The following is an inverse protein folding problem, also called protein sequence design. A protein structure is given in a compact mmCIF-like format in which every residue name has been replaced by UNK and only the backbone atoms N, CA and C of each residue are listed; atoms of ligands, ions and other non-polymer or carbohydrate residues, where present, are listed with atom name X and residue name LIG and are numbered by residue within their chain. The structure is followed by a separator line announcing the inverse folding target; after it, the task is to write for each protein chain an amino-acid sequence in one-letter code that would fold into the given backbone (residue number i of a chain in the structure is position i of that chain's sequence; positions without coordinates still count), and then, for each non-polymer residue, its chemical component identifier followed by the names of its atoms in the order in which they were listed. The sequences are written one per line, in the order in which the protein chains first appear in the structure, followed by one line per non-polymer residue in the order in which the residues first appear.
data_IF_464984367240
#
_entry.id   IF_464984367240
#
_cell.length_a   1.000
_cell.length_b   1.000
_cell.length_c   1.000
_cell.angle_alpha   90.00
_cell.angle_beta   90.00
_cell.angle_gamma   90.00
#
_symmetry.space_group_name_H-M   'P 1'
#
loop_
_entity.id
_entity.type
_entity.pdbx_description
1 polymer ?
#
# COMPACT_ATOMS: atom_id res chain seq x y z
N UNK A 1 45.98 11.14 25.15
CA UNK A 1 45.44 11.69 23.99
C UNK A 1 46.03 10.87 22.30
N UNK A 2 45.06 11.03 21.49
CA UNK A 2 45.51 10.26 20.09
C UNK A 2 44.49 10.33 18.78
N UNK A 3 45.06 10.50 17.84
CA UNK A 3 44.48 11.16 16.99
C UNK A 3 43.50 10.83 16.15
N UNK A 4 42.12 11.19 15.84
CA UNK A 4 41.14 10.78 14.88
C UNK A 4 41.13 11.02 13.81
N UNK A 5 41.29 9.71 12.30
CA UNK A 5 42.25 10.00 11.04
C UNK A 5 40.88 10.10 10.25
N UNK A 6 40.23 11.49 10.16
CA UNK A 6 39.34 11.31 9.24
C UNK A 6 39.43 11.43 7.68
N UNK A 7 39.52 9.65 6.89
CA UNK A 7 39.52 10.11 5.75
C UNK A 7 38.40 10.60 4.48
N UNK A 8 38.25 11.59 4.57
CA UNK A 8 37.12 12.32 3.75
C UNK A 8 37.21 11.59 2.18
N UNK A 9 35.92 11.35 2.08
CA UNK A 9 35.20 11.09 0.56
C UNK A 9 34.75 12.10 -0.02
N UNK A 10 35.31 12.93 -1.16
CA UNK A 10 34.91 14.01 -1.87
C UNK A 10 34.37 13.11 -3.66
N UNK A 11 33.40 12.80 -3.07
CA UNK A 11 32.49 12.41 -4.59
C UNK A 11 32.23 13.40 -5.66
N UNK A 12 32.77 12.82 -6.40
CA UNK A 12 32.82 13.84 -7.86
C UNK A 12 31.31 14.39 -8.28
N UNK A 13 30.50 15.35 -8.00
CA UNK A 13 29.32 15.63 -8.74
C UNK A 13 28.98 15.84 -10.17
N UNK A 14 28.69 14.85 -11.29
CA UNK A 14 28.99 14.76 -12.23
C UNK A 14 27.71 15.75 -13.28
N UNK A 15 27.79 17.17 -13.26
CA UNK A 15 26.53 17.43 -13.77
C UNK A 15 26.63 17.67 -15.30
N UNK A 16 26.02 16.82 -15.62
CA UNK A 16 25.69 16.78 -17.24
C UNK A 16 24.88 17.59 -17.89
N UNK A 17 25.30 19.37 -18.17
CA UNK A 17 24.89 20.03 -18.70
C UNK A 17 24.50 19.96 -20.16
N UNK A 18 23.66 19.06 -20.35
CA UNK A 18 22.90 19.24 -21.54
C UNK A 18 22.37 20.46 -22.27
N UNK A 19 23.02 20.99 -23.11
CA UNK A 19 22.50 21.90 -23.59
C UNK A 19 21.78 21.76 -25.08
N UNK A 20 20.41 21.16 -24.90
CA UNK A 20 19.98 20.73 -25.88
C UNK A 20 18.56 21.87 -26.42
N UNK A 21 18.84 22.63 -27.28
CA UNK A 21 18.13 23.94 -27.34
C UNK A 21 17.41 23.90 -29.18
N UNK A 22 16.42 22.63 -28.86
CA UNK A 22 15.75 22.42 -29.61
C UNK A 22 14.79 23.25 -30.28
N UNK A 23 15.08 25.07 -30.61
CA UNK A 23 13.71 25.87 -31.03
C UNK A 23 13.31 25.59 -32.68
N UNK A 24 12.48 24.11 -32.67
CA UNK A 24 11.45 24.15 -33.47
C UNK A 24 10.32 25.55 -34.10
N UNK A 25 10.94 26.07 -34.59
CA UNK A 25 10.59 27.76 -35.26
C UNK A 25 9.44 26.86 -36.29
N UNK A 26 8.02 27.11 -35.62
CA UNK A 26 7.16 26.67 -36.51
C UNK A 26 6.67 28.13 -37.65
N UNK A 27 6.49 27.95 -38.89
CA UNK A 27 6.51 28.94 -39.65
C UNK A 27 5.28 29.33 -39.16
N UNK A 28 6.06 30.77 -38.74
CA UNK A 28 4.44 32.25 -38.60
C UNK A 28 4.04 32.25 -39.90
N UNK A 29 3.47 31.83 -40.26
CA UNK A 29 2.46 32.53 -41.45
C UNK A 29 2.26 34.12 -41.03
N UNK A 30 2.92 35.12 -41.75
CA UNK A 30 2.29 36.23 -41.38
C UNK A 30 1.13 36.52 -42.22
N UNK A 31 0.22 36.31 -42.01
CA UNK A 31 -1.37 36.64 -42.52
C UNK A 31 -1.19 38.56 -42.72
N UNK A 32 -1.02 38.83 -43.74
CA UNK A 32 -0.88 40.34 -43.97
C UNK A 32 -2.62 40.50 -43.70
N UNK A 33 -2.88 41.56 -43.09
CA UNK A 33 -4.41 42.06 -42.61
C UNK A 33 -4.63 42.61 -44.16
N UNK A 34 -5.99 42.49 -44.62
CA UNK A 34 -6.56 43.19 -45.92
C UNK A 34 -6.98 44.50 -44.92
N UNK A 35 -5.93 45.57 -45.54
CA UNK A 35 -6.93 47.15 -45.83
C UNK A 35 -8.44 47.58 -45.62
N UNK A 36 -9.48 47.04 -44.86
CA UNK A 36 -10.78 47.46 -44.90
C UNK A 36 -11.02 48.78 -44.76
N UNK A 37 -10.69 49.58 -46.00
CA UNK A 37 -11.55 51.23 -46.07
C UNK A 37 -13.20 50.55 -46.77
N UNK A 38 -13.90 49.65 -45.67
CA UNK A 38 -15.46 49.29 -46.18
C UNK A 38 -15.87 49.46 -45.18
N UNK A 39 -16.83 50.43 -44.65
CA UNK A 39 -17.71 50.72 -43.62
C UNK A 39 -18.94 49.98 -43.79
N UNK A 40 -19.65 48.53 -44.33
CA UNK A 40 -20.83 47.87 -44.63
C UNK A 40 -20.97 46.55 -43.79
N UNK A 41 -21.14 46.26 -42.58
CA UNK A 41 -22.00 45.68 -41.61
C UNK A 41 -22.04 45.42 -40.12
N UNK A 42 -23.25 45.79 -39.76
CA UNK A 42 -23.50 45.18 -38.42
C UNK A 42 -23.67 44.12 -38.13
N UNK A 43 -22.53 43.48 -38.16
CA UNK A 43 -22.68 42.26 -37.58
C UNK A 43 -22.79 41.47 -36.21
N UNK A 44 -23.77 40.96 -36.07
CA UNK A 44 -24.08 40.62 -34.34
C UNK A 44 -23.13 40.18 -33.80
N UNK A 45 -22.27 40.05 -32.78
CA UNK A 45 -21.50 39.67 -32.31
C UNK A 45 -22.22 38.33 -31.35
N UNK A 46 -21.80 36.82 -31.85
CA UNK A 46 -22.23 35.89 -31.78
C UNK A 46 -22.46 35.29 -29.96
N UNK A 47 -22.95 35.03 -29.40
CA UNK A 47 -23.57 34.48 -28.08
C UNK A 47 -22.70 33.94 -27.53
N UNK A 48 -22.36 34.43 -26.59
CA UNK A 48 -21.13 33.83 -25.86
C UNK A 48 -21.43 32.43 -25.31
N UNK A 49 -21.10 31.51 -25.20
CA UNK A 49 -20.73 30.16 -24.96
C UNK A 49 -21.41 30.37 -23.95
N UNK A 50 -22.35 29.71 -22.72
CA UNK A 50 -22.71 29.29 -21.53
C UNK A 50 -21.65 28.87 -20.99
N UNK A 51 -21.76 29.31 -19.61
CA UNK A 51 -20.52 29.21 -18.65
C UNK A 51 -20.70 27.79 -18.03
N UNK A 52 -19.40 26.36 -18.21
CA UNK A 52 -20.04 25.34 -17.68
C UNK A 52 -20.50 24.94 -16.19
N UNK A 53 -21.56 24.40 -15.83
CA UNK A 53 -21.99 24.21 -14.68
C UNK A 53 -21.01 23.80 -13.57
N UNK A 54 -20.75 24.36 -12.36
CA UNK A 54 -19.48 23.66 -11.16
C UNK A 54 -20.51 22.82 -10.59
N UNK A 55 -19.88 21.51 -10.95
CA UNK A 55 -20.48 20.51 -10.24
C UNK A 55 -19.97 20.48 -8.62
N UNK A 56 -20.66 20.95 -7.67
CA UNK A 56 -20.05 21.50 -6.42
C UNK A 56 -21.41 20.71 -5.02
N UNK A 57 -21.01 20.40 -4.28
CA UNK A 57 -21.82 20.20 -2.76
C UNK A 57 -20.76 20.50 -1.94
N UNK A 58 -21.61 21.10 -0.54
CA UNK A 58 -20.92 21.10 0.81
C UNK A 58 -21.97 21.34 1.70
N UNK A 59 -22.23 20.16 2.96
CA UNK A 59 -22.80 20.44 3.74
C UNK A 59 -21.82 20.36 5.25
N UNK A 60 -22.47 20.79 6.57
CA UNK A 60 -21.74 21.35 7.50
C UNK A 60 -22.32 21.25 8.66
N UNK A 61 -22.19 20.40 10.13
CA UNK A 61 -23.35 20.50 11.03
C UNK A 61 -24.91 20.08 10.73
N UNK A 62 -25.25 19.17 9.67
CA UNK A 62 -26.53 19.11 9.40
C UNK A 62 -27.32 20.01 8.20
N UNK A 63 -26.37 20.74 8.01
CA UNK A 63 -27.13 21.80 7.01
C UNK A 63 -26.09 21.98 5.57
N UNK A 64 -26.62 21.81 4.63
CA UNK A 64 -26.11 22.26 3.27
C UNK A 64 -25.65 23.39 3.16
N UNK A 65 -24.52 23.99 2.91
CA UNK A 65 -24.14 25.00 2.42
C UNK A 65 -23.85 25.74 1.55
N UNK A 66 -23.95 24.36 0.28
CA UNK A 66 -24.26 24.68 -1.11
C UNK A 66 -24.76 23.68 -1.84
N UNK A 67 -24.83 23.49 -3.31
CA UNK A 67 -25.87 22.77 -4.14
C UNK A 67 -25.23 23.52 -5.47
N UNK A 68 -24.72 22.37 -6.16
CA UNK A 68 -24.36 23.22 -7.78
C UNK A 68 -24.36 21.71 -8.32
N UNK A 69 -25.20 21.49 -9.48
CA UNK A 69 -24.59 20.35 -10.61
C UNK A 69 -24.97 19.09 -9.92
N UNK A 70 -24.24 17.67 -10.55
CA UNK A 70 -24.54 16.49 -9.91
C UNK A 70 -23.54 16.22 -8.85
N UNK A 71 -23.10 17.13 -8.14
CA UNK A 71 -22.29 16.52 -6.69
C UNK A 71 -23.38 16.21 -5.32
N UNK A 72 -22.94 15.69 -4.71
CA UNK A 72 -23.63 15.47 -3.36
C UNK A 72 -23.31 15.81 -2.29
N UNK A 73 -23.63 16.43 -1.08
CA UNK A 73 -22.72 16.10 0.10
C UNK A 73 -23.86 16.33 1.35
N UNK A 74 -23.68 15.60 2.31
CA UNK A 74 -24.37 15.41 3.25
C UNK A 74 -23.74 15.29 4.66
N UNK A 75 -24.60 15.65 6.11
CA UNK A 75 -23.83 15.64 6.99
C UNK A 75 -25.25 14.78 8.44
N UNK A 76 -25.05 14.99 9.37
CA UNK A 76 -26.16 14.55 10.15
C UNK A 76 -26.26 15.91 10.82
N UNK A 77 -28.17 16.09 11.18
CA UNK A 77 -28.35 17.08 12.50
C UNK A 77 -28.03 16.72 13.07
N UNK A 78 -27.81 18.39 13.95
CA UNK A 78 -27.30 18.45 15.47
C UNK A 78 -26.11 18.06 15.49
N UNK A 79 -25.47 17.27 14.65
CA UNK A 79 -23.83 16.60 14.76
C UNK A 79 -22.81 18.37 14.65
N UNK A 80 -21.90 18.17 15.30
CA UNK A 80 -21.14 19.44 16.05
C UNK A 80 -19.36 19.45 15.17
N UNK A 81 -19.19 20.16 14.23
CA UNK A 81 -18.30 20.11 13.63
C UNK A 81 -17.66 19.33 12.56
N UNK A 82 -18.52 18.63 11.94
CA UNK A 82 -19.00 17.66 10.83
C UNK A 82 -19.10 18.57 9.58
N UNK A 83 -18.46 18.03 9.01
CA UNK A 83 -18.32 18.57 7.45
C UNK A 83 -18.13 17.99 5.95
N UNK A 84 -19.17 17.84 5.04
CA UNK A 84 -18.95 17.15 3.78
C UNK A 84 -18.59 17.97 2.66
N UNK A 85 -17.71 17.61 1.61
CA UNK A 85 -17.47 18.48 0.85
C UNK A 85 -17.51 17.44 -0.31
N UNK A 86 -18.14 17.70 -1.64
CA UNK A 86 -18.37 17.29 -2.97
C UNK A 86 -17.78 17.84 -4.12
N UNK A 87 -17.31 17.57 -4.96
CA UNK A 87 -16.70 18.09 -6.23
C UNK A 87 -16.20 17.37 -7.58
N UNK A 88 -16.87 17.67 -8.68
CA UNK A 88 -16.59 16.69 -9.59
C UNK A 88 -18.61 16.25 -10.08
N UNK A 89 -18.52 15.86 -11.24
CA UNK A 89 -19.81 15.08 -11.30
C UNK A 89 -20.14 13.62 -10.94
N UNK A 90 -21.35 13.64 -10.12
CA UNK A 90 -21.52 12.45 -9.65
C UNK A 90 -20.83 12.23 -8.15
N UNK A 91 -19.90 13.22 -7.72
CA UNK A 91 -19.12 13.37 -6.06
C UNK A 91 -19.55 13.11 -5.45
N UNK A 92 -19.61 11.95 -4.29
CA UNK A 92 -20.58 11.97 -3.06
C UNK A 92 -19.38 12.04 -1.81
N UNK A 93 -20.06 12.62 -1.75
CA UNK A 93 -19.12 13.44 0.25
C UNK A 93 -20.12 12.76 1.55
N UNK A 94 -20.28 11.71 2.22
CA UNK A 94 -21.44 11.77 3.48
C UNK A 94 -20.75 11.68 4.43
N UNK A 95 -21.16 12.55 5.12
CA UNK A 95 -20.80 12.22 6.78
C UNK A 95 -22.24 11.52 7.36
N UNK A 96 -22.41 10.68 7.85
CA UNK A 96 -23.17 9.24 8.59
C UNK A 96 -23.74 9.71 9.95
N UNK A 97 -22.44 9.80 10.59
CA UNK A 97 -22.84 9.60 11.98
C UNK A 97 -21.75 10.08 12.96
N UNK A 98 -21.56 10.79 14.10
CA UNK A 98 -20.20 10.94 14.93
C UNK A 98 -20.07 12.46 15.19
N UNK A 99 -19.16 12.93 15.75
CA UNK A 99 -18.98 14.75 15.65
C UNK A 99 -17.14 14.90 15.31
N UNK A 100 -16.84 15.65 14.90
CA UNK A 100 -15.78 16.34 14.39
C UNK A 100 -15.05 15.86 13.27
N UNK A 101 -16.04 14.86 12.40
CA UNK A 101 -15.78 13.67 11.12
C UNK A 101 -15.98 14.18 9.72
N UNK A 102 -15.17 14.46 9.10
CA UNK A 102 -15.53 15.28 7.70
C UNK A 102 -15.16 14.17 6.55
N UNK A 103 -15.59 14.15 5.38
CA UNK A 103 -15.78 13.80 3.88
C UNK A 103 -15.00 14.39 3.13
N UNK A 104 -14.17 14.76 1.99
CA UNK A 104 -13.90 15.22 1.13
C UNK A 104 -13.49 14.57 -0.48
N UNK A 105 -14.59 14.41 -1.49
CA UNK A 105 -14.59 13.74 -2.45
C UNK A 105 -14.53 15.25 -3.65
N UNK A 106 -12.92 14.81 -4.36
CA UNK A 106 -12.98 15.51 -5.33
C UNK A 106 -12.62 14.75 -7.02
N UNK A 107 -13.21 14.47 -7.83
CA UNK A 107 -12.99 13.90 -9.12
C UNK A 107 -14.86 13.43 -9.52
N UNK A 108 -14.74 13.08 -10.86
CA UNK A 108 -15.73 12.21 -11.24
C UNK A 108 -15.89 11.18 -10.37
N UNK A 109 -17.27 10.60 -9.94
CA UNK A 109 -17.75 9.98 -9.22
C UNK A 109 -17.46 9.31 -7.99
N UNK A 110 -16.27 10.61 -7.13
CA UNK A 110 -15.79 10.11 -6.29
C UNK A 110 -16.49 9.95 -4.89
N UNK A 111 -16.04 8.84 -4.08
CA UNK A 111 -16.94 8.99 -2.99
C UNK A 111 -15.71 9.07 -1.16
N UNK A 112 -16.65 9.79 -0.58
CA UNK A 112 -15.97 9.51 0.61
C UNK A 112 -16.84 9.89 1.64
N UNK A 113 -16.83 8.88 2.83
CA UNK A 113 -17.44 8.53 3.58
C UNK A 113 -16.92 8.14 4.85
N UNK A 114 -17.66 9.50 5.83
CA UNK A 114 -16.84 9.12 7.73
C UNK A 114 -17.99 9.34 8.29
N UNK A 115 -17.93 8.04 9.28
CA UNK A 115 -18.89 8.13 10.31
C UNK A 115 -18.52 7.15 11.50
N UNK A 116 -19.23 6.73 12.38
CA UNK A 116 -18.88 6.24 13.28
C UNK A 116 -18.54 7.69 14.83
N UNK A 117 -17.65 6.90 15.30
CA UNK A 117 -17.44 7.83 16.94
C UNK A 117 -17.10 9.60 16.51
N UNK A 118 -15.60 9.47 16.53
CA UNK A 118 -15.52 10.76 16.61
C UNK A 118 -14.20 10.96 15.72
N UNK A 119 -14.49 12.43 14.49
CA UNK A 119 -12.94 12.80 14.24
C UNK A 119 -12.29 12.29 13.09
N UNK A 120 -13.22 11.01 12.44
CA UNK A 120 -13.18 10.27 11.38
C UNK A 120 -12.67 10.89 10.17
N UNK A 121 -11.72 10.85 9.83
CA UNK A 121 -11.61 11.91 8.18
C UNK A 121 -10.79 10.64 6.96
N UNK A 122 -12.12 11.09 6.00
CA UNK A 122 -12.42 10.48 4.61
C UNK A 122 -11.78 11.54 3.28
N UNK A 123 -10.97 11.07 2.76
CA UNK A 123 -10.51 11.84 1.29
C UNK A 123 -10.20 11.02 0.30
N UNK A 124 -11.44 11.36 -1.37
CA UNK A 124 -11.48 10.76 -1.91
C UNK A 124 -10.54 11.98 -3.10
N UNK A 125 -9.86 11.89 -3.59
CA UNK A 125 -9.06 12.53 -4.96
C UNK A 125 -8.90 11.64 -6.40
N UNK A 126 -9.37 11.99 -7.23
CA UNK A 126 -9.05 11.45 -8.65
C UNK A 126 -10.65 10.91 -8.62
N UNK A 127 -10.89 10.83 -10.17
CA UNK A 127 -12.29 10.08 -10.43
C UNK A 127 -12.55 8.96 -10.12
N UNK A 128 -13.77 8.54 -9.96
CA UNK A 128 -14.07 6.80 -9.15
C UNK A 128 -13.46 6.63 -8.00
N UNK A 129 -12.54 7.26 -7.54
CA UNK A 129 -11.78 6.96 -6.36
C UNK A 129 -12.97 6.93 -4.45
N UNK A 130 -12.38 6.24 -3.88
CA UNK A 130 -13.22 5.82 -2.58
C UNK A 130 -12.47 6.26 -1.48
N UNK A 131 -12.79 6.49 -0.45
CA UNK A 131 -12.43 6.74 0.87
C UNK A 131 -13.20 6.79 2.18
N UNK A 132 -13.66 5.15 2.92
CA UNK A 132 -14.22 5.61 4.24
C UNK A 132 -13.81 5.30 5.32
N UNK A 133 -13.87 6.03 6.42
CA UNK A 133 -13.52 6.25 7.75
C UNK A 133 -14.44 6.15 8.95
N UNK A 134 -14.18 4.83 9.71
CA UNK A 134 -14.98 4.41 10.72
C UNK A 134 -16.27 4.17 10.56
N UNK A 135 -16.40 3.87 9.34
CA UNK A 135 -17.70 3.16 8.83
C UNK A 135 -18.54 2.08 9.53
N UNK A 136 -19.65 1.94 9.25
CA UNK A 136 -20.55 0.44 9.85
C UNK A 136 -20.26 0.30 11.49
N UNK A 137 -20.11 0.94 12.54
CA UNK A 137 -19.97 0.78 13.99
C UNK A 137 -20.32 2.04 14.80
N UNK A 138 -20.54 1.91 16.24
CA UNK A 138 -20.84 3.35 16.67
C UNK A 138 -20.03 3.61 17.31
N UNK A 139 -18.71 3.45 17.85
CA UNK A 139 -17.73 3.97 18.46
C UNK A 139 -16.50 4.26 17.89
N UNK A 140 -15.71 3.93 16.30
CA UNK A 140 -14.84 3.78 15.48
C UNK A 140 -14.27 5.60 15.39
N UNK A 141 -13.08 5.81 16.23
CA UNK A 141 -12.82 6.91 16.02
C UNK A 141 -11.20 7.56 16.09
N UNK A 142 -11.20 8.83 15.26
CA UNK A 142 -9.85 9.14 15.06
C UNK A 142 -9.14 8.68 13.61
N UNK A 143 -10.12 7.43 12.92
CA UNK A 143 -9.73 7.11 11.67
C UNK A 143 -9.26 7.95 10.41
N UNK A 144 -8.55 7.19 9.35
CA UNK A 144 -8.50 8.40 8.40
C UNK A 144 -8.03 7.45 7.21
N UNK A 145 -9.11 7.82 6.40
CA UNK A 145 -8.63 7.20 4.93
C UNK A 145 -8.45 8.43 4.05
N UNK A 146 -7.46 8.19 3.15
CA UNK A 146 -6.94 9.18 2.09
C UNK A 146 -7.06 8.51 1.03
N UNK A 147 -7.90 8.12 -0.41
CA UNK A 147 -7.13 7.86 -1.60
C UNK A 147 -7.20 9.11 -2.68
N UNK A 148 -5.95 9.27 -3.14
CA UNK A 148 -4.99 10.34 -4.27
C UNK A 148 -5.02 9.67 -5.65
N UNK A 149 -5.69 8.69 -6.48
CA UNK A 149 -5.46 8.62 -7.65
C UNK A 149 -6.84 8.48 -7.90
N UNK A 150 -6.97 7.92 -9.32
CA UNK A 150 -7.81 7.60 -10.01
C UNK A 150 -8.76 5.95 -9.59
N UNK A 151 -9.93 5.61 -9.64
CA UNK A 151 -10.63 4.04 -9.49
C UNK A 151 -9.59 3.69 -7.34
N UNK A 152 -9.71 4.50 -7.20
CA UNK A 152 -8.60 4.19 -5.52
C UNK A 152 -9.28 3.77 -4.48
N UNK A 153 -8.57 3.13 -3.76
CA UNK A 153 -9.94 2.75 -2.15
C UNK A 153 -8.75 3.13 -0.94
N UNK A 154 -9.58 3.84 0.01
CA UNK A 154 -8.91 3.27 1.38
C UNK A 154 -10.08 3.20 2.78
N UNK A 155 -9.68 2.54 3.29
CA UNK A 155 -10.70 2.05 4.37
C UNK A 155 -9.79 1.76 5.70
N UNK A 156 -10.40 3.08 6.74
CA UNK A 156 -9.97 2.91 7.80
C UNK A 156 -10.51 2.66 8.81
N UNK A 157 -11.34 1.78 9.77
CA UNK A 157 -12.06 1.45 10.90
C UNK A 157 -13.24 1.36 10.64
N UNK A 158 -13.61 0.72 9.24
CA UNK A 158 -14.98 0.39 8.73
C UNK A 158 -15.27 -0.96 8.54
N UNK A 159 -16.60 -1.31 8.68
CA UNK A 159 -17.10 -2.51 8.68
C UNK A 159 -17.04 -2.98 10.28
N UNK A 160 -17.12 -2.40 10.96
CA UNK A 160 -17.08 -2.65 12.41
C UNK A 160 -17.18 -2.44 13.95
N UNK A 161 -16.68 -2.78 14.55
CA UNK A 161 -17.27 -1.48 16.14
C UNK A 161 -15.54 -1.68 16.31
N UNK A 162 -15.34 -0.39 17.30
CA UNK A 162 -13.80 -0.41 18.54
C UNK A 162 -13.01 -0.63 17.19
N UNK A 163 -13.04 0.02 16.33
CA UNK A 163 -12.03 0.23 15.46
C UNK A 163 -11.37 1.33 15.44
N UNK A 164 -10.54 1.94 16.15
CA UNK A 164 -9.70 3.48 16.28
C UNK A 164 -8.62 3.82 15.89
N UNK A 165 -8.05 5.06 15.58
CA UNK A 165 -6.58 5.45 14.65
C UNK A 165 -6.12 4.94 13.64
N UNK A 166 -6.91 4.03 13.29
CA UNK A 166 -6.52 3.22 12.11
C UNK A 166 -6.19 4.55 10.41
N UNK A 167 -5.07 4.49 10.16
CA UNK A 167 -4.49 5.25 9.25
C UNK A 167 -4.61 4.36 7.51
N UNK A 168 -5.13 4.37 6.95
CA UNK A 168 -5.28 4.25 4.99
C UNK A 168 -4.97 5.18 3.95
N UNK A 169 -4.11 5.06 3.56
CA UNK A 169 -3.51 5.98 2.62
C UNK A 169 -3.23 5.38 1.57
N UNK A 170 -3.40 5.97 0.28
CA UNK A 170 -3.27 5.81 -1.25
C UNK A 170 -2.55 6.66 -1.94
N UNK A 171 -1.94 6.80 -2.61
CA UNK A 171 -0.92 7.77 -3.39
C UNK A 171 -0.48 7.04 -4.72
N UNK A 172 -1.55 6.79 -5.98
CA UNK A 172 -1.39 6.05 -7.08
C UNK A 172 -3.00 5.94 -7.51
N UNK A 173 -3.21 4.90 -8.60
CA UNK A 173 -4.67 4.95 -9.23
C UNK A 173 -4.54 3.20 -9.29
N UNK A 174 -5.98 2.71 -9.21
CA UNK A 174 -6.22 1.32 -9.49
C UNK A 174 -6.10 0.53 -7.93
N UNK A 175 -5.66 1.55 -6.77
CA UNK A 175 -4.94 0.58 -5.26
C UNK A 175 -5.47 0.96 -4.12
N UNK A 176 -5.45 0.27 -3.85
CA UNK A 176 -5.93 -0.51 -2.20
C UNK A 176 -5.57 -0.32 -0.89
N UNK A 177 -6.07 0.48 -0.10
CA UNK A 177 -5.65 0.29 1.47
C UNK A 177 -6.22 0.20 2.37
N UNK A 178 -6.61 -1.04 3.33
CA UNK A 178 -7.32 -1.23 4.44
C UNK A 178 -6.56 -1.49 5.65
N UNK A 179 -7.01 -0.76 6.22
CA UNK A 179 -6.29 -0.47 7.97
C UNK A 179 -7.77 -0.41 8.77
N UNK A 180 -7.57 -1.29 9.93
CA UNK A 180 -8.09 -1.63 11.03
C UNK A 180 -9.64 -2.08 10.65
N UNK A 181 -10.08 -2.44 9.36
CA UNK A 181 -11.43 -2.78 8.69
C UNK A 181 -11.87 -4.22 8.87
N UNK A 182 -12.99 -4.34 8.35
CA UNK A 182 -14.01 -5.62 8.39
C UNK A 182 -13.58 -6.98 9.95
N UNK A 183 -14.02 -5.61 10.98
CA UNK A 183 -13.95 -6.67 12.05
C UNK A 183 -13.84 -5.88 13.43
N UNK A 184 -14.06 -6.04 14.67
CA UNK A 184 -13.64 -5.40 15.93
C UNK A 184 -12.69 -4.75 16.59
N UNK A 185 -12.39 -3.94 17.64
CA UNK A 185 -11.49 -3.68 18.31
C UNK A 185 -10.31 -3.22 17.54
N UNK A 186 -10.26 -3.25 15.86
CA UNK A 186 -8.83 -2.85 15.79
C UNK A 186 -8.53 -1.69 15.80
N UNK A 187 -7.01 -1.95 16.44
CA UNK A 187 -6.62 0.01 16.63
C UNK A 187 -5.27 0.19 16.44
N UNK A 188 -4.94 1.46 15.80
CA UNK A 188 -3.72 2.17 15.42
C UNK A 188 -3.14 1.29 14.07
N UNK A 189 -3.79 0.38 13.32
CA UNK A 189 -3.46 0.08 12.19
C UNK A 189 -2.97 0.92 11.00
N UNK A 190 -2.20 0.55 10.00
CA UNK A 190 -1.47 1.92 8.72
C UNK A 190 -1.25 1.21 7.97
N UNK A 191 -2.22 1.65 6.87
CA UNK A 191 -2.10 0.42 5.61
C UNK A 191 -1.55 2.53 4.14
N UNK A 192 -0.49 1.64 3.80
CA UNK A 192 0.01 2.89 3.10
C UNK A 192 0.14 2.01 1.67
N UNK A 193 -0.28 2.82 0.76
CA UNK A 193 0.58 2.54 -1.09
C UNK A 193 0.71 4.40 -1.19
N UNK A 194 1.62 4.03 -2.09
CA UNK A 194 2.60 5.17 -2.48
C UNK A 194 3.52 4.90 -3.99
N UNK A 195 4.13 6.06 -4.66
CA UNK A 195 4.74 5.74 -5.48
C UNK A 195 5.98 6.16 -5.17
N UNK A 196 7.28 5.94 -5.71
CA UNK A 196 8.46 6.38 -5.59
C UNK A 196 9.09 7.47 -6.33
N UNK A 197 8.94 9.26 -6.00
CA UNK A 197 8.70 10.21 -6.84
C UNK A 197 10.84 10.21 -6.85
N UNK A 198 11.49 9.83 -6.32
CA UNK A 198 12.99 9.41 -7.01
C UNK A 198 13.41 8.73 -8.30
N UNK A 199 12.00 8.01 -8.80
CA UNK A 199 12.38 6.81 -9.63
C UNK A 199 11.25 7.26 -10.82
N UNK A 200 10.45 8.47 -10.47
CA UNK A 200 9.31 8.41 -11.29
C UNK A 200 8.05 7.68 -11.27
N UNK A 201 7.95 6.29 -10.52
CA UNK A 201 6.93 5.38 -10.01
C UNK A 201 6.03 5.99 -9.95
N UNK A 202 4.70 4.93 -10.36
CA UNK A 202 3.44 5.88 -10.19
C UNK A 202 2.96 4.90 -8.84
N UNK A 203 1.91 4.70 -7.71
CA UNK A 203 1.64 3.80 -6.81
C UNK A 203 0.49 2.89 -7.20
N UNK A 204 0.77 2.42 -8.38
CA UNK A 204 -0.86 1.95 -8.96
C UNK A 204 -0.86 0.62 -8.91
N UNK A 205 -2.12 0.09 -8.94
CA UNK A 205 -2.10 -1.31 -8.80
C UNK A 205 -2.13 -1.86 -7.74
N UNK A 206 -1.55 -1.36 -6.66
CA UNK A 206 -0.68 -1.86 -5.35
C UNK A 206 -2.17 -2.25 -4.37
N UNK A 207 -1.60 -2.97 -3.38
CA UNK A 207 -2.51 -3.16 -2.28
C UNK A 207 -1.81 -3.22 -1.05
N UNK A 208 -2.59 -2.38 0.26
CA UNK A 208 -1.83 -2.49 1.74
C UNK A 208 -2.81 -2.95 2.57
N UNK A 209 -2.82 -3.65 3.30
CA UNK A 209 -3.40 -3.99 4.65
C UNK A 209 -2.69 -4.63 5.94
N UNK A 210 -3.60 -3.56 7.10
CA UNK A 210 -3.41 -4.09 8.18
C UNK A 210 -3.80 -3.84 9.35
N UNK A 211 -3.96 -4.76 9.75
CA UNK A 211 -4.72 -5.30 10.94
C UNK A 211 -6.76 -5.54 10.74
N UNK A 212 -6.95 -6.12 10.09
CA UNK A 212 -7.59 -6.24 8.69
C UNK A 212 -8.86 -7.66 8.72
N UNK A 213 -10.22 -7.66 8.61
CA UNK A 213 -10.22 -9.21 8.40
C UNK A 213 -10.85 -9.90 9.37
N UNK A 214 -10.13 -9.41 10.97
CA UNK A 214 -10.77 -10.03 12.39
C UNK A 214 -10.46 -8.79 13.11
N UNK A 215 -10.44 -9.66 14.76
CA UNK A 215 -10.82 -8.92 15.61
C UNK A 215 -9.98 -8.54 16.50
N UNK A 216 -9.44 -7.00 17.12
CA UNK A 216 -8.60 -7.12 18.32
C UNK A 216 -6.75 -6.74 17.49
N UNK A 217 -6.98 -6.65 16.43
CA UNK A 217 -5.63 -6.34 15.71
C UNK A 217 -4.68 -4.99 16.22
N UNK A 218 -3.90 -4.85 16.58
CA UNK A 218 -3.47 -3.33 16.66
C UNK A 218 -1.66 -3.16 16.32
N UNK A 219 -1.80 -1.85 16.10
CA UNK A 219 -0.32 -1.47 15.37
C UNK A 219 0.53 -2.09 14.70
N UNK A 220 -0.52 -2.83 13.97
CA UNK A 220 0.55 -3.45 12.76
C UNK A 220 0.39 -1.80 11.44
N UNK A 221 1.58 -2.85 10.61
CA UNK A 221 2.23 -1.69 9.64
C UNK A 221 2.13 -2.23 8.46
N UNK A 222 1.32 -1.73 7.35
CA UNK A 222 1.81 -2.62 5.87
C UNK A 222 2.12 -1.06 5.10
N UNK A 223 3.05 -1.13 4.36
CA UNK A 223 3.83 -0.26 3.09
C UNK A 223 3.91 -0.63 1.87
N UNK A 224 2.48 -0.54 0.91
CA UNK A 224 3.20 -1.11 -0.47
C UNK A 224 4.10 0.34 -1.15
N UNK A 225 5.10 0.12 -1.82
CA UNK A 225 5.47 1.31 -2.46
C UNK A 225 5.78 1.14 -4.21
N UNK A 226 5.70 1.75 -5.07
CA UNK A 226 5.37 1.52 -6.31
C UNK A 226 4.57 0.81 -7.06
N UNK A 227 4.44 0.41 -8.24
CA UNK A 227 3.44 -0.24 -9.17
C UNK A 227 2.98 -1.68 -8.68
N UNK A 228 1.63 -2.48 -8.73
CA UNK A 228 1.70 -3.53 -8.63
C UNK A 228 1.96 -4.35 -7.08
N UNK A 229 2.44 -3.45 -5.88
CA UNK A 229 3.44 -3.68 -4.57
C UNK A 229 1.74 -4.13 -3.41
N UNK A 230 2.00 -5.18 -3.01
CA UNK A 230 0.77 -5.20 -1.75
C UNK A 230 1.94 -6.00 -0.71
N UNK A 231 0.98 -5.81 0.42
CA UNK A 231 1.82 -5.65 1.60
C UNK A 231 0.46 -5.93 2.59
N UNK A 232 0.67 -7.41 3.82
CA UNK A 232 -0.01 -7.48 4.50
C UNK A 232 0.21 -7.69 6.01
N UNK A 233 -0.22 -7.11 7.15
CA UNK A 233 0.57 -7.16 8.45
C UNK A 233 -0.70 -7.25 9.43
N UNK A 234 -0.48 -8.21 9.89
CA UNK A 234 -1.87 -8.94 11.21
C UNK A 234 -3.51 -8.60 10.41
N UNK A 235 -3.99 -9.37 11.05
CA UNK A 235 -5.47 -9.67 11.42
C UNK A 235 -6.26 -10.44 9.35
N UNK A 236 -6.47 -10.65 9.06
CA UNK A 236 -6.48 -11.41 7.54
C UNK A 236 -6.47 -10.73 6.41
N UNK A 237 -7.05 -11.38 4.86
CA UNK A 237 -7.05 -10.97 4.32
C UNK A 237 -8.21 -10.79 3.29
N UNK A 238 -9.01 -10.27 2.11
CA UNK A 238 -9.99 -10.08 1.47
C UNK A 238 -10.03 -11.65 1.09
N UNK A 239 -11.40 -11.96 0.89
CA UNK A 239 -12.09 -13.24 0.33
C UNK A 239 -11.52 -13.91 -0.89
N UNK A 240 -10.71 -14.79 -1.22
CA UNK A 240 -10.07 -15.07 -2.05
C UNK A 240 -8.34 -14.81 -2.26
N UNK A 241 -7.79 -14.55 -1.44
CA UNK A 241 -6.13 -14.49 -1.29
C UNK A 241 -5.50 -15.56 -0.90
N UNK A 242 -4.89 -16.24 -1.62
CA UNK A 242 -4.35 -17.67 -1.56
C UNK A 242 -3.08 -17.22 0.46
N UNK A 243 -4.03 -18.54 1.42
CA UNK A 243 -3.48 -18.46 2.02
C UNK A 243 -4.25 -17.77 2.89
N UNK A 244 -5.01 -17.08 2.81
CA UNK A 244 -5.83 -16.04 3.52
C UNK A 244 -6.73 -16.79 4.57
N UNK A 245 -7.32 -15.80 5.30
CA UNK A 245 -8.14 -16.34 6.32
C UNK A 245 -8.55 -14.98 7.36
N UNK A 246 -9.35 -15.25 8.43
CA UNK A 246 -9.24 -14.13 9.45
C UNK A 246 -8.34 -14.26 10.52
N UNK A 247 -8.11 -13.30 10.77
CA UNK A 247 -6.98 -13.66 11.96
C UNK A 247 -7.18 -12.65 13.40
N UNK A 248 -6.92 -12.86 14.44
CA UNK A 248 -7.34 -11.76 15.81
C UNK A 248 -6.06 -11.80 16.71
N UNK A 249 -6.26 -10.66 17.04
CA UNK A 249 -5.76 -10.30 18.39
C UNK A 249 -4.20 -9.90 17.87
N UNK A 250 -3.75 -10.04 17.26
CA UNK A 250 -2.44 -9.71 16.39
C UNK A 250 -1.84 -8.07 16.65
N UNK A 251 -0.81 -8.47 17.31
CA UNK A 251 -0.30 -6.82 17.35
C UNK A 251 1.47 -6.34 16.39
N UNK A 252 1.73 -5.76 16.44
CA UNK A 252 3.15 -5.13 16.18
C UNK A 252 3.43 -5.47 14.40
N UNK A 253 3.31 -6.57 13.57
CA UNK A 253 3.85 -6.58 12.40
C UNK A 253 3.61 -5.73 11.58
N UNK A 254 4.91 -6.21 10.87
CA UNK A 254 5.20 -5.44 9.56
C UNK A 254 5.47 -5.52 8.57
N UNK A 255 4.90 -5.19 7.36
CA UNK A 255 5.02 -5.69 5.86
C UNK A 255 5.33 -3.87 5.35
N UNK A 256 6.55 -4.89 4.69
CA UNK A 256 7.05 -3.47 3.39
C UNK A 256 6.91 -4.47 2.11
N UNK A 257 6.46 -4.02 0.67
CA UNK A 257 6.31 -4.35 -0.36
C UNK A 257 6.92 -3.05 -1.33
N UNK A 258 7.43 -3.55 -2.33
CA UNK A 258 8.16 -2.33 -2.96
C UNK A 258 8.50 -3.27 -4.28
N UNK A 259 7.92 -2.36 -5.51
CA UNK A 259 7.98 -2.45 -6.88
C UNK A 259 8.47 -1.18 -7.79
N UNK A 260 9.53 -0.65 -8.06
CA UNK A 260 9.85 0.43 -8.86
C UNK A 260 10.29 -0.32 -10.42
N UNK A 261 9.67 -1.42 -10.70
CA UNK A 261 9.66 -1.94 -11.74
C UNK A 261 8.67 -1.06 -13.09
N UNK A 262 8.88 -1.42 -14.23
CA UNK A 262 7.92 -1.22 -15.70
C UNK A 262 7.08 -2.54 -16.24
N UNK A 263 5.80 -2.59 -15.81
CA UNK A 263 4.95 -3.90 -16.28
C UNK A 263 5.42 -5.07 -15.79
N UNK A 264 4.59 -5.98 -15.23
CA UNK A 264 4.18 -7.33 -15.24
C UNK A 264 5.24 -7.65 -13.93
N UNK A 265 5.52 -7.20 -12.81
CA UNK A 265 6.47 -7.20 -11.74
C UNK A 265 5.73 -7.62 -10.42
N UNK A 266 5.94 -8.74 -9.91
CA UNK A 266 5.66 -9.20 -8.57
C UNK A 266 6.12 -8.86 -7.56
N UNK A 267 6.01 -8.32 -6.07
CA UNK A 267 5.41 -8.34 -5.16
C UNK A 267 5.13 -9.55 -4.01
N UNK A 268 5.02 -10.20 -3.49
CA UNK A 268 4.35 -9.66 -2.29
C UNK A 268 4.82 -9.52 -1.06
N UNK A 269 4.68 -8.74 0.62
CA UNK A 269 4.91 -9.11 2.00
C UNK A 269 3.85 -9.44 2.98
N UNK A 270 3.92 -10.45 3.65
CA UNK A 270 3.23 -11.14 4.68
C UNK A 270 3.84 -11.12 5.89
N UNK A 271 3.17 -10.29 7.01
CA UNK A 271 3.40 -10.78 8.36
C UNK A 271 2.09 -10.80 9.12
N UNK A 272 2.09 -12.19 10.44
CA UNK A 272 1.48 -11.98 11.39
C UNK A 272 -0.83 -12.46 10.78
N UNK A 273 -0.46 -12.92 9.58
CA UNK A 273 -2.00 -12.61 8.72
C UNK A 273 -2.50 -13.84 9.21
N UNK A 274 -3.17 -14.78 9.28
CA UNK A 274 -4.35 -15.78 9.76
C UNK A 274 -3.81 -16.86 10.98
N UNK A 275 -5.63 -17.04 11.55
CA UNK A 275 -4.90 -17.35 13.15
C UNK A 275 -4.32 -16.36 14.47
N UNK A 276 -4.62 -16.59 15.25
CA UNK A 276 -4.75 -15.74 16.52
C UNK A 276 -3.33 -15.20 17.55
N UNK A 277 -3.07 -14.09 17.88
CA UNK A 277 -2.24 -13.90 18.51
C UNK A 277 -0.72 -14.01 17.59
N UNK A 278 -0.72 -13.39 16.59
CA UNK A 278 0.64 -13.85 15.73
C UNK A 278 1.24 -12.40 15.58
N UNK A 279 2.62 -11.90 16.72
CA UNK A 279 3.00 -10.62 17.09
C UNK A 279 4.60 -10.47 16.80
N UNK A 280 4.47 -8.97 16.54
CA UNK A 280 5.82 -8.82 16.16
C UNK A 280 6.47 -9.35 14.60
N UNK A 281 6.00 -9.68 13.61
CA UNK A 281 6.54 -10.31 13.00
C UNK A 281 6.78 -9.29 11.79
N UNK A 282 7.53 -9.65 11.28
CA UNK A 282 8.21 -8.50 10.09
C UNK A 282 8.61 -9.01 8.91
N UNK A 283 7.97 -8.51 7.49
CA UNK A 283 8.30 -9.22 6.63
C UNK A 283 8.77 -7.75 5.11
N UNK A 284 9.36 -8.48 4.46
CA UNK A 284 9.81 -7.53 3.36
C UNK A 284 9.40 -8.31 1.96
N UNK A 285 9.28 -7.24 0.78
CA UNK A 285 9.47 -7.56 -0.13
C UNK A 285 9.83 -6.70 -1.40
N UNK A 286 9.93 -7.30 -2.64
CA UNK A 286 10.95 -6.54 -3.56
C UNK A 286 11.25 -7.18 -4.47
N UNK A 287 11.22 -6.85 -6.32
CA UNK A 287 11.06 -5.70 -6.99
C UNK A 287 11.07 -5.91 -7.85
N UNK A 288 11.67 -4.97 -8.98
CA UNK A 288 12.11 -4.75 -10.07
C UNK A 288 11.39 -5.98 -11.09
N UNK A 289 10.51 -5.19 -12.13
CA UNK A 289 10.60 -5.71 -13.60
C UNK A 289 11.17 -4.82 -13.89
N UNK A 290 11.76 -5.22 -15.54
CA UNK A 290 10.98 -6.97 -16.41
C UNK A 290 12.31 -7.51 -16.97
N UNK A 291 12.12 -8.70 -17.16
CA UNK A 291 11.29 -9.65 -16.90
C UNK A 291 11.53 -11.33 -16.69
N UNK A 292 10.58 -11.94 -15.98
CA UNK A 292 9.24 -12.28 -15.84
C UNK A 292 9.30 -12.06 -14.17
N UNK A 293 10.15 -11.58 -12.99
CA UNK A 293 9.43 -10.76 -12.40
C UNK A 293 8.77 -11.35 -11.13
N UNK A 294 9.12 -11.66 -9.95
CA UNK A 294 8.19 -11.96 -8.56
C UNK A 294 9.42 -12.08 -8.08
N UNK A 295 9.69 -11.82 -6.21
CA UNK A 295 8.48 -12.81 -5.02
C UNK A 295 8.79 -11.53 -3.50
N UNK A 296 8.43 -12.91 -2.85
CA UNK A 296 7.37 -12.24 -1.32
C UNK A 296 8.30 -12.90 -0.11
N UNK A 297 7.62 -12.32 0.91
CA UNK A 297 7.55 -13.25 2.08
C UNK A 297 8.32 -13.12 3.25
N UNK A 298 7.72 -13.37 4.52
CA UNK A 298 6.74 -13.59 5.10
C UNK A 298 6.57 -14.06 6.11
N UNK A 299 6.23 -13.57 7.33
CA UNK A 299 6.85 -14.08 8.71
C UNK A 299 5.38 -14.34 9.65
N UNK A 300 4.80 -15.45 10.31
CA UNK A 300 4.30 -15.91 11.04
C UNK A 300 2.67 -15.64 10.63
N UNK A 301 2.55 -16.49 9.10
CA UNK A 301 1.79 -15.80 8.78
C UNK A 301 0.12 -16.67 8.83
N UNK A 302 0.55 -17.92 9.37
CA UNK A 302 -0.73 -19.00 9.25
C UNK A 302 -0.78 -19.88 10.42
N UNK A 303 -1.54 -19.72 11.40
CA UNK A 303 -1.50 -20.35 13.08
C UNK A 303 -1.26 -19.15 13.73
N UNK A 304 -1.17 -19.83 15.38
CA UNK A 304 -1.80 -19.32 16.08
C UNK A 304 -0.43 -18.69 16.93
N UNK A 305 -0.43 -18.05 18.06
CA UNK A 305 0.89 -17.13 18.62
C UNK A 305 2.64 -17.18 18.13
N UNK A 306 2.56 -17.14 16.63
CA UNK A 306 3.52 -16.62 16.08
C UNK A 306 4.48 -15.44 16.96
N UNK A 307 5.17 -15.30 17.03
CA UNK A 307 5.81 -14.18 17.72
C UNK A 307 7.24 -13.89 16.94
N UNK A 308 7.78 -12.47 16.87
CA UNK A 308 8.93 -11.91 16.93
C UNK A 308 9.76 -12.11 15.43
N UNK A 309 8.77 -13.23 14.51
CA UNK A 309 9.68 -13.77 13.10
C UNK A 309 10.29 -12.70 11.94
N UNK A 310 11.11 -12.75 11.30
CA UNK A 310 11.21 -11.97 10.27
C UNK A 310 11.37 -12.46 8.82
N UNK A 311 11.30 -11.98 7.73
CA UNK A 311 11.16 -13.03 6.42
C UNK A 311 11.17 -11.73 5.81
N UNK A 312 12.51 -12.39 4.14
CA UNK A 312 12.40 -11.31 3.34
C UNK A 312 12.92 -11.88 2.20
N UNK A 313 11.69 -11.34 1.00
CA UNK A 313 12.39 -10.43 0.26
C UNK A 313 12.64 -10.75 -1.18
N UNK A 314 12.94 -9.84 -1.98
CA UNK A 314 13.98 -10.24 -3.15
C UNK A 314 13.43 -10.68 -4.47
N UNK A 315 14.12 -10.59 -5.20
CA UNK A 315 14.07 -9.20 -6.07
C UNK A 315 13.92 -9.00 -8.25
N UNK A 316 14.16 -8.66 -8.91
CA UNK A 316 14.91 -9.60 -9.93
C UNK A 316 14.86 -8.64 -11.17
N UNK A 317 14.22 -8.99 -12.46
CA UNK A 317 14.45 -8.46 -13.05
C UNK A 317 15.72 -8.62 -14.39
N UNK A 318 15.94 -9.09 -15.67
CA UNK A 318 15.34 -10.66 -16.46
C UNK A 318 15.61 -11.83 -16.04
N UNK A 319 14.88 -12.27 -15.22
CA UNK A 319 15.53 -12.52 -13.81
C UNK A 319 15.06 -13.83 -12.36
N UNK A 320 13.64 -14.08 -12.73
CA UNK A 320 12.66 -14.25 -11.73
C UNK A 320 12.81 -14.92 -10.47
N UNK A 321 12.05 -14.40 -9.56
CA UNK A 321 11.96 -14.91 -8.14
C UNK A 321 12.97 -14.72 -7.28
N UNK A 322 12.96 -14.39 -6.10
CA UNK A 322 12.12 -15.54 -4.93
C UNK A 322 12.09 -15.48 -3.60
N UNK A 323 11.54 -16.04 -2.69
CA UNK A 323 10.94 -15.79 -1.17
C UNK A 323 11.49 -16.55 0.20
N UNK A 324 11.35 -15.71 0.81
CA UNK A 324 11.79 -15.41 2.22
C UNK A 324 10.37 -16.03 2.95
N UNK A 325 10.45 -16.80 4.09
CA UNK A 325 9.26 -17.00 5.21
C UNK A 325 9.51 -17.38 6.22
N UNK A 326 9.15 -17.08 7.59
CA UNK A 326 9.46 -17.47 8.62
C UNK A 326 8.36 -17.42 10.10
N UNK A 327 7.98 -18.39 10.82
CA UNK A 327 7.67 -19.75 10.28
C UNK A 327 6.18 -19.75 9.64
N UNK A 328 6.22 -20.15 8.14
CA UNK A 328 5.36 -20.13 7.49
C UNK A 328 4.44 -21.60 7.63
N UNK A 329 3.10 -21.35 8.26
CA UNK A 329 2.31 -22.49 8.57
C UNK A 329 2.96 -23.31 9.98
N UNK A 330 2.30 -22.89 10.72
CA UNK A 330 2.07 -23.39 12.59
C UNK A 330 1.86 -22.59 13.40
N UNK A 331 2.08 -23.08 14.85
CA UNK A 331 1.93 -22.26 16.00
C UNK A 331 2.65 -22.34 16.88
N UNK A 332 2.93 -21.00 17.77
CA UNK A 332 3.81 -20.71 18.53
C UNK A 332 5.94 -21.07 18.45
N UNK A 333 5.49 -20.30 16.53
CA UNK A 333 6.91 -20.18 16.34
C UNK A 333 7.52 -18.62 17.19
N UNK A 334 9.10 -19.09 17.55
CA UNK A 334 9.57 -17.86 17.89
C UNK A 334 10.54 -17.56 17.16
N UNK A 335 10.90 -15.96 17.40
CA UNK A 335 12.17 -15.70 16.52
C UNK A 335 12.89 -15.77 15.50
N UNK A 336 12.43 -16.70 14.76
CA UNK A 336 12.89 -17.72 13.26
C UNK A 336 13.14 -16.29 12.27
N UNK A 337 14.03 -16.60 11.71
CA UNK A 337 14.45 -15.66 10.33
C UNK A 337 14.58 -16.06 8.86
N UNK A 338 14.07 -15.84 7.98
CA UNK A 338 14.12 -16.26 6.45
C UNK A 338 14.13 -15.20 5.38
N UNK A 339 15.45 -14.68 5.19
CA UNK A 339 15.99 -14.59 3.62
C UNK A 339 15.19 -15.37 2.15
N UNK A 340 15.94 -15.08 1.27
CA UNK A 340 15.63 -14.24 0.33
C UNK A 340 16.45 -14.59 -1.01
N UNK A 341 15.80 -13.80 -2.19
CA UNK A 341 16.30 -14.45 -3.51
C UNK A 341 16.24 -13.10 -4.46
N UNK A 342 17.42 -12.38 -4.75
CA UNK A 342 17.53 -11.52 -5.94
C UNK A 342 17.83 -12.10 -7.27
N UNK A 343 17.61 -11.51 -8.87
CA UNK A 343 18.57 -12.48 -9.61
C UNK A 343 18.76 -11.81 -11.56
N UNK A 344 19.53 -10.76 -11.76
CA UNK A 344 18.97 -10.67 -13.00
C UNK A 344 19.79 -11.68 -14.02
N UNK A 345 18.97 -11.80 -15.22
CA UNK A 345 19.15 -13.23 -16.14
C UNK A 345 19.54 -14.55 -15.60
N UNK A 346 18.95 -14.51 -14.15
CA UNK A 346 20.07 -16.13 -13.23
C UNK A 346 18.68 -16.26 -12.58
N UNK A 347 17.53 -16.74 -12.99
CA UNK A 347 16.06 -16.86 -12.28
C UNK A 347 16.45 -18.22 -10.89
N UNK A 348 15.89 -18.01 -9.71
CA UNK A 348 15.19 -18.72 -8.62
C UNK A 348 16.56 -19.18 -7.96
N UNK A 349 16.30 -19.80 -6.43
CA UNK A 349 14.75 -20.39 -5.72
C UNK A 349 15.12 -20.15 -3.97
N UNK A 350 14.45 -19.85 -3.22
CA UNK A 350 13.88 -19.57 -2.42
C UNK A 350 14.48 -18.98 -1.34
N UNK A 351 14.40 -19.49 0.53
CA UNK A 351 13.54 -20.12 0.91
C UNK A 351 14.27 -19.39 3.07
N UNK A 352 13.91 -20.30 3.65
CA UNK A 352 12.65 -20.73 4.65
C UNK A 352 12.62 -21.23 6.06
N UNK A 353 12.32 -20.54 6.78
CA UNK A 353 12.44 -21.04 8.54
C UNK A 353 11.84 -22.11 8.71
N UNK A 354 11.29 -22.84 9.98
CA UNK A 354 10.86 -24.09 10.48
C UNK A 354 9.29 -23.85 9.99
N UNK A 355 8.99 -23.52 8.97
CA UNK A 355 8.04 -23.75 8.34
C UNK A 355 7.38 -25.18 8.05
N UNK A 356 5.97 -24.81 8.23
CA UNK A 356 4.60 -26.04 7.97
C UNK A 356 5.34 -27.01 9.27
N UNK A 357 5.49 -26.52 10.86
CA UNK A 357 5.92 -27.17 11.91
C UNK A 357 5.52 -26.17 13.38
N UNK A 358 5.31 -26.23 14.28
CA UNK A 358 4.73 -25.68 15.41
C UNK A 358 6.07 -25.95 16.73
N UNK A 359 6.19 -24.62 17.22
CA UNK A 359 7.16 -24.99 18.43
C UNK A 359 8.81 -24.28 17.96
N UNK A 360 8.86 -23.85 16.46
CA UNK A 360 9.60 -23.41 16.11
C UNK A 360 11.10 -21.98 16.93
N UNK A 361 11.53 -22.49 17.40
CA UNK A 361 12.15 -20.94 17.86
C UNK A 361 14.05 -21.09 17.53
N UNK A 362 14.54 -19.64 17.30
CA UNK A 362 15.79 -19.04 16.78
C UNK A 362 16.19 -19.42 15.73
N UNK A 363 15.13 -20.09 15.07
CA UNK A 363 16.38 -21.11 13.33
C UNK A 363 16.15 -19.99 12.12
N UNK A 364 17.01 -20.21 11.36
CA UNK A 364 17.66 -19.00 10.50
C UNK A 364 17.85 -19.63 9.43
N UNK A 365 17.30 -18.95 8.19
CA UNK A 365 17.45 -19.73 6.70
C UNK A 365 17.87 -18.80 5.79
N UNK A 366 18.33 -18.86 4.57
CA UNK A 366 19.17 -18.02 3.68
C UNK A 366 19.27 -19.40 2.51
N UNK A 367 19.24 -18.66 0.98
CA UNK A 367 18.64 -17.11 0.38
C UNK A 367 19.22 -17.59 -1.21
N UNK A 368 19.25 -16.27 -2.23
CA UNK A 368 20.40 -16.66 -3.29
C UNK A 368 19.89 -16.79 -4.46
N UNK A 369 20.22 -16.32 -5.65
CA UNK A 369 21.65 -15.32 -6.47
C UNK A 369 22.96 -15.48 -6.81
N UNK A 370 22.69 -15.34 -8.19
CA UNK A 370 23.26 -16.01 -9.26
C UNK A 370 23.04 -15.12 -11.06
N UNK A 371 24.11 -15.10 -12.00
CA UNK A 371 23.18 -14.89 -12.87
C UNK A 371 24.36 -15.93 -14.08
N UNK A 372 22.88 -16.27 -15.01
CA UNK A 372 23.42 -17.10 -16.17
C UNK A 372 23.69 -19.07 -15.80
N UNK A 373 23.77 -18.94 -14.02
CA UNK A 373 24.14 -20.14 -13.01
C UNK A 373 23.08 -20.80 -12.38
N UNK A 374 21.89 -20.71 -12.49
CA UNK A 374 20.74 -20.77 -11.28
C UNK A 374 20.07 -21.58 -10.31
N UNK A 375 19.56 -21.56 -9.83
CA UNK A 375 19.12 -22.53 -8.69
C UNK A 375 20.01 -22.32 -7.50
N UNK A 376 19.97 -23.31 -6.32
CA UNK A 376 18.55 -23.72 -5.50
C UNK A 376 18.46 -23.41 -4.01
N UNK A 377 17.69 -22.87 -3.04
CA UNK A 377 16.63 -22.91 -1.96
C UNK A 377 17.10 -23.01 0.08
N UNK A 378 17.96 -22.40 0.89
CA UNK A 378 17.57 -22.69 2.27
C UNK A 378 16.78 -23.74 2.88
N UNK A 379 17.12 -23.87 4.23
CA UNK A 379 15.79 -24.07 4.86
C UNK A 379 16.54 -24.51 6.39
N UNK A 380 15.34 -24.14 7.68
CA UNK A 380 15.63 -24.55 8.88
C UNK A 380 14.73 -24.80 9.52
N UNK A 381 14.48 -26.11 9.93
CA UNK A 381 13.77 -26.29 11.37
C UNK A 381 12.18 -27.52 10.94
N UNK A 382 12.14 -27.57 9.25
CA UNK A 382 10.76 -27.62 8.55
C UNK A 382 10.64 -28.94 9.08
N UNK A 383 9.30 -29.21 9.39
CA UNK A 383 8.35 -30.41 9.37
C UNK A 383 8.63 -31.17 10.86
N UNK A 384 9.41 -30.19 11.66
CA UNK A 384 9.77 -30.62 13.17
C UNK A 384 9.54 -29.49 14.36
N UNK A 385 9.53 -30.02 15.77
CA UNK A 385 9.59 -28.89 16.79
C UNK A 385 11.08 -28.49 16.25
N UNK A 386 12.04 -27.31 16.57
CA UNK A 386 13.20 -26.97 16.54
C UNK A 386 13.79 -25.51 17.12
N UNK A 387 15.09 -26.19 17.56
CA UNK A 387 15.46 -25.10 18.32
C UNK A 387 17.22 -24.47 17.78
N UNK A 388 17.25 -23.60 16.84
CA UNK A 388 18.56 -22.79 16.66
C UNK A 388 19.06 -23.51 15.55
N UNK A 389 18.49 -24.13 14.65
CA UNK A 389 18.66 -24.73 13.18
C UNK A 389 19.31 -23.79 12.43
N UNK A 390 20.36 -23.50 12.04
CA UNK A 390 20.62 -22.96 10.49
C UNK A 390 21.04 -23.36 9.38
N UNK A 391 19.86 -22.29 8.51
CA UNK A 391 20.65 -21.86 7.06
C UNK A 391 21.58 -22.94 6.13
N UNK A 392 21.29 -22.99 4.94
CA UNK A 392 22.76 -22.69 3.96
C UNK A 392 21.70 -22.30 2.30
N UNK A 393 23.05 -22.05 1.62
CA UNK A 393 22.56 -21.09 0.38
C UNK A 393 23.63 -20.99 -0.81
N UNK A 394 23.66 -20.27 -1.63
CA UNK A 394 25.13 -19.68 -2.55
C UNK A 394 24.85 -20.33 -4.05
N UNK A 395 25.47 -19.33 -4.84
CA UNK A 395 25.46 -19.19 -6.07
C UNK A 395 25.53 -20.58 -7.19
N UNK A 396 24.47 -21.00 -7.48
CA UNK A 396 24.46 -21.91 -8.42
C UNK A 396 24.37 -23.48 -8.31
N UNK A 397 23.06 -24.02 -8.80
CA UNK A 397 22.83 -25.47 -8.55
C UNK A 397 23.08 -26.67 -7.07
N UNK A 398 22.06 -25.95 -6.82
CA UNK A 398 21.64 -27.08 -5.52
C UNK A 398 22.50 -27.22 -4.26
N UNK A 399 21.77 -27.26 -2.76
CA UNK A 399 20.86 -27.19 -2.17
C UNK A 399 21.09 -27.15 -0.82
N UNK A 400 19.98 -27.79 0.07
CA UNK A 400 19.90 -26.62 1.42
C UNK A 400 18.63 -27.30 1.99
N UNK A 401 18.96 -28.02 3.28
CA UNK A 401 17.84 -28.23 4.34
C UNK A 401 18.29 -27.86 5.64
N UNK A 402 18.03 -28.18 6.58
CA UNK A 402 18.69 -28.05 8.23
C UNK A 402 17.54 -28.48 8.80
N UNK A 403 17.58 -30.07 9.80
CA UNK A 403 16.99 -29.85 11.12
C UNK A 403 15.77 -30.59 11.59
N UNK A 404 16.16 -31.87 12.88
CA UNK A 404 15.74 -31.79 13.80
C UNK A 404 16.42 -30.91 14.58
N UNK A 405 16.47 -29.84 16.10
CA UNK A 405 17.22 -29.30 16.60
C UNK A 405 16.57 -29.03 18.10
N UNK A 406 17.04 -29.59 19.32
CA UNK A 406 17.00 -29.67 20.57
C UNK A 406 16.11 -29.06 21.25
#
# INVERSE_FOLDING_TARGET
MSNTSYIGRVGALAVALGIGVGLVSTPWVALAKPSQDTNSSTDAAAPKPPKPVKNISISRNGVQIKQSGTAYATTPMGSTGTKAVAKGAGAIATVTSGNKSSANANGTGAEATAAGGTKNTAKARGDESTAVAGSDGTTNSNNKATANGNNSEAYAGANGSDNNSNTATVIGNNSQAYAGSNGNGNNNNKATVTGNPQLGVTGDNSLAVAGSFGDNNTNNAAKAVGQNANAIAGGGTPVGYPGGGAGSNSSGNVATATNTGSSDSRTDAYAGVAGDNNDDNTATATNSGSAASITQSGAGTNGDNNAGNNASASNTADAARTVGAAAYIGSNNTNNTATATNIGDGATTQAFSGSLSSYNTNNTATATNIVGSAATNANAGRLVSSTGCTATASDGQTTSSSGQCS
#
